data_IF_832638461892
#
_entry.id   IF_832638461892
#
_cell.length_a   1.000
_cell.length_b   1.000
_cell.length_c   1.000
_cell.angle_alpha   90.00
_cell.angle_beta   90.00
_cell.angle_gamma   90.00
#
_symmetry.space_group_name_H-M   'P 1'
#
loop_
_entity.id
_entity.type
_entity.pdbx_description
1 polymer ?
#
# COMPACT_ATOMS: atom_id res chain seq x y z
N UNK A 1 -9.08 -1.03 0.23
CA UNK A 1 -8.56 -0.61 -1.26
C UNK A 1 -9.56 -1.43 -2.21
N UNK A 2 -9.06 -2.76 -2.20
CA UNK A 2 -10.05 -4.15 -3.17
C UNK A 2 -11.04 -3.61 -2.75
N UNK A 3 -12.04 -3.70 -1.57
CA UNK A 3 -13.12 -3.45 -1.05
C UNK A 3 -14.00 -2.24 -1.91
N UNK A 4 -13.30 -1.39 -1.64
CA UNK A 4 -13.69 0.19 -2.51
C UNK A 4 -13.57 0.17 -3.95
N UNK A 5 -12.59 -0.62 -4.40
CA UNK A 5 -12.73 -0.79 -6.05
C UNK A 5 -14.06 -1.96 -6.33
N UNK A 6 -14.28 -3.08 -5.68
CA UNK A 6 -15.23 -3.85 -5.87
C UNK A 6 -16.43 -3.08 -5.80
N UNK A 7 -17.02 -2.41 -4.85
CA UNK A 7 -18.14 -1.23 -4.54
C UNK A 7 -18.35 -0.24 -5.88
N UNK A 8 -17.25 0.08 -6.30
CA UNK A 8 -17.54 1.38 -7.63
C UNK A 8 -17.71 0.56 -8.58
N UNK A 9 -16.78 -1.24 -9.09
CA UNK A 9 -17.61 -1.95 -9.89
C UNK A 9 -18.92 -2.10 -9.68
N UNK A 10 -19.09 -2.34 -8.67
CA UNK A 10 -20.98 -3.00 -8.13
C UNK A 10 -21.55 -1.47 -8.70
N UNK A 11 -21.56 -0.47 -8.09
CA UNK A 11 -22.40 0.75 -8.32
C UNK A 11 -22.65 1.64 -9.53
N UNK A 12 -20.99 1.20 -10.00
CA UNK A 12 -21.22 1.85 -11.72
C UNK A 12 -22.36 0.44 -12.95
N UNK A 13 -22.10 -0.86 -11.88
CA UNK A 13 -23.33 -2.00 -13.26
C UNK A 13 -24.89 -1.94 -12.91
N UNK A 14 -24.76 -1.12 -11.63
CA UNK A 14 -26.10 -0.97 -10.79
C UNK A 14 -26.52 0.99 -11.20
N UNK A 15 -25.89 1.39 -12.02
CA UNK A 15 -26.02 2.98 -11.74
C UNK A 15 -26.82 3.61 -12.61
N UNK A 16 -28.10 2.94 -13.00
CA UNK A 16 -29.69 3.16 -13.30
C UNK A 16 -30.72 3.00 -11.87
N UNK A 17 -29.99 2.59 -10.98
CA UNK A 17 -30.78 2.10 -9.97
C UNK A 17 -30.98 3.54 -9.50
N UNK A 18 -32.14 4.20 -8.54
CA UNK A 18 -32.38 4.84 -7.65
C UNK A 18 -31.08 4.78 -6.35
N UNK A 19 -30.21 6.06 -5.92
CA UNK A 19 -29.62 6.28 -5.19
C UNK A 19 -27.92 5.10 -5.48
N UNK A 20 -27.69 4.86 -6.39
CA UNK A 20 -26.21 3.93 -7.20
C UNK A 20 -25.05 5.22 -6.87
N UNK A 21 -25.17 6.17 -7.06
CA UNK A 21 -24.33 7.42 -7.19
C UNK A 21 -24.16 7.69 -5.67
N UNK A 22 -24.52 7.69 -4.93
CA UNK A 22 -23.92 7.72 -3.34
C UNK A 22 -23.61 6.36 -2.55
N UNK A 23 -23.81 5.14 -3.39
CA UNK A 23 -23.41 3.87 -3.23
C UNK A 23 -21.68 4.28 -3.85
N UNK A 24 -21.73 4.59 -5.20
CA UNK A 24 -20.16 5.00 -5.55
C UNK A 24 -19.49 5.82 -5.62
N UNK A 25 -20.15 6.67 -4.79
CA UNK A 25 -19.43 8.07 -4.03
C UNK A 25 -18.93 7.34 -2.61
N UNK A 26 -19.42 6.67 -1.64
CA UNK A 26 -18.90 6.29 -0.43
C UNK A 26 -17.51 4.86 -1.13
N UNK A 27 -17.90 4.30 -1.85
CA UNK A 27 -16.75 3.71 -2.22
C UNK A 27 -15.73 4.30 -2.93
N UNK A 28 -15.53 5.57 -3.51
CA UNK A 28 -14.87 6.17 -3.75
C UNK A 28 -13.96 6.96 -2.70
N UNK A 29 -14.28 7.26 -1.39
CA UNK A 29 -14.40 8.01 -0.41
C UNK A 29 -13.53 6.84 0.52
N UNK A 30 -14.43 5.60 0.47
CA UNK A 30 -13.45 4.46 0.74
C UNK A 30 -12.17 4.18 -0.08
N UNK A 31 -12.12 4.23 -1.29
CA UNK A 31 -10.65 4.45 -1.96
C UNK A 31 -9.81 5.07 -1.16
N UNK A 32 -10.28 6.65 -0.91
CA UNK A 32 -9.01 8.01 -0.70
C UNK A 32 -8.62 7.91 0.77
N UNK A 33 -9.73 7.10 1.41
CA UNK A 33 -9.01 7.09 2.51
C UNK A 33 -7.96 5.84 2.88
N UNK A 34 -8.71 4.24 2.12
CA UNK A 34 -7.64 3.54 2.36
C UNK A 34 -6.63 3.81 1.65
N UNK A 35 -6.61 4.52 0.83
CA UNK A 35 -4.75 5.07 -0.08
C UNK A 35 -4.19 6.00 0.73
N UNK A 36 -4.56 6.54 1.81
CA UNK A 36 -4.05 7.37 2.95
C UNK A 36 -3.50 6.18 3.76
N UNK A 37 -4.27 5.12 4.21
CA UNK A 37 -3.48 4.76 5.24
C UNK A 37 -2.29 4.01 4.63
N UNK A 38 -2.61 3.11 3.22
CA UNK A 38 -1.84 2.62 2.44
C UNK A 38 -0.51 3.47 2.58
N UNK A 39 0.01 4.14 1.82
CA UNK A 39 1.03 5.52 1.96
C UNK A 39 1.66 5.37 3.06
N UNK A 40 1.28 5.82 4.21
CA UNK A 40 1.59 5.71 5.44
C UNK A 40 2.13 4.65 5.89
N UNK A 41 1.14 3.31 5.68
CA UNK A 41 1.98 2.15 5.75
C UNK A 41 3.69 2.01 5.10
N UNK A 42 3.36 2.04 4.48
CA UNK A 42 4.35 1.63 3.21
C UNK A 42 5.63 2.21 3.64
N UNK A 43 5.66 4.09 4.04
CA UNK A 43 6.64 4.55 4.25
C UNK A 43 7.15 4.61 5.18
N UNK A 44 6.19 3.94 6.54
CA UNK A 44 6.86 3.45 7.76
C UNK A 44 7.42 1.84 7.66
N UNK A 45 7.62 0.97 6.65
CA UNK A 45 7.98 -0.07 6.96
C UNK A 45 9.25 0.20 5.96
N UNK A 46 9.58 1.03 5.53
CA UNK A 46 11.27 1.22 4.65
C UNK A 46 11.69 1.28 6.04
N UNK A 47 11.95 2.38 6.84
CA UNK A 47 12.60 2.52 8.30
C UNK A 47 12.73 1.20 9.05
N UNK A 48 11.76 0.66 8.81
CA UNK A 48 11.32 -0.85 10.00
C UNK A 48 12.70 -1.74 9.10
N UNK A 49 12.40 -1.49 8.14
CA UNK A 49 13.37 -2.69 6.84
C UNK A 49 14.75 -2.36 7.40
N UNK A 50 15.22 -1.39 6.87
CA UNK A 50 16.59 -0.96 6.84
C UNK A 50 17.00 -0.99 8.35
N UNK A 51 16.30 -0.97 9.22
CA UNK A 51 16.76 -0.85 11.14
C UNK A 51 17.11 -2.30 11.31
N UNK A 52 16.92 -3.20 10.45
CA UNK A 52 17.18 -4.65 10.42
C UNK A 52 17.98 -5.17 9.44
N UNK A 53 18.33 -4.28 8.33
CA UNK A 53 19.03 -4.36 7.21
C UNK A 53 20.42 -3.79 8.09
N UNK A 54 20.65 -2.92 8.51
CA UNK A 54 21.68 -2.34 9.39
C UNK A 54 22.07 -3.24 10.29
N UNK A 55 21.46 -3.81 11.27
CA UNK A 55 21.96 -4.37 12.25
C UNK A 55 22.37 -6.24 11.73
N UNK A 56 22.18 -6.11 10.37
CA UNK A 56 23.23 -7.66 9.84
C UNK A 56 23.76 -6.77 8.96
N UNK A 57 24.22 -5.96 8.33
CA UNK A 57 25.41 -5.60 7.65
C UNK A 57 26.36 -4.37 8.53
N UNK A 58 26.30 -4.03 9.21
CA UNK A 58 27.14 -3.23 9.99
C UNK A 58 27.41 -4.04 11.87
N UNK A 59 27.29 -5.79 11.90
CA UNK A 59 27.52 -5.98 13.17
C UNK A 59 28.51 -5.66 14.08
N UNK A 60 29.22 -4.96 13.95
CA UNK A 60 30.54 -4.40 14.90
C UNK A 60 30.11 -2.75 14.91
N UNK A 61 29.37 -1.97 13.84
CA UNK A 61 29.19 -0.69 14.48
C UNK A 61 28.58 -0.53 15.90
N UNK A 62 28.11 0.27 16.28
CA UNK A 62 27.31 1.06 17.64
C UNK A 62 26.10 0.93 17.31
N UNK A 63 24.90 0.95 18.31
CA UNK A 63 23.74 1.28 17.89
C UNK A 63 23.07 2.65 17.08
N UNK A 64 24.09 3.41 17.66
CA UNK A 64 23.56 4.85 17.15
C UNK A 64 24.29 4.95 15.71
N UNK A 65 25.49 4.34 15.24
CA UNK A 65 26.19 4.21 14.09
C UNK A 65 24.73 3.83 12.89
N UNK A 66 24.47 2.86 13.32
CA UNK A 66 23.68 1.82 13.11
C UNK A 66 22.32 2.75 12.42
N UNK A 67 21.30 3.30 13.58
CA UNK A 67 20.54 4.20 13.03
C UNK A 67 20.34 5.32 12.35
N UNK A 68 21.48 6.00 12.70
CA UNK A 68 22.08 7.03 11.99
C UNK A 68 22.42 6.67 9.97
N UNK A 69 22.67 5.27 10.07
CA UNK A 69 23.08 4.89 8.44
C UNK A 69 21.55 4.10 7.84
N UNK A 70 20.55 3.75 8.73
CA UNK A 70 19.09 3.41 9.04
C UNK A 70 18.23 4.74 8.11
N UNK A 71 18.66 5.36 8.40
CA UNK A 71 17.79 7.04 8.47
C UNK A 71 18.25 7.31 7.10
N UNK A 72 19.39 7.35 6.83
CA UNK A 72 19.85 7.93 5.96
C UNK A 72 19.65 6.90 4.06
N UNK A 73 19.65 5.80 4.61
CA UNK A 73 19.22 4.97 3.49
C UNK A 73 17.89 5.19 3.35
N UNK A 74 16.97 4.93 4.49
CA UNK A 74 15.70 5.26 4.54
C UNK A 74 14.96 6.35 3.60
N UNK A 75 15.82 7.60 4.06
CA UNK A 75 15.62 8.56 3.38
C UNK A 75 15.46 8.46 1.70
N UNK A 76 17.03 7.72 1.70
CA UNK A 76 17.22 7.98 -0.18
C UNK A 76 16.73 7.07 -0.94
N UNK A 77 15.40 5.66 -0.24
CA UNK A 77 14.85 4.99 -0.60
C UNK A 77 13.68 5.56 -0.73
N UNK A 78 13.22 5.94 0.11
CA UNK A 78 11.52 6.95 0.21
C UNK A 78 11.73 8.26 -0.86
N UNK A 79 12.38 8.46 -1.16
CA UNK A 79 12.78 9.62 -2.27
C UNK A 79 12.55 8.95 -3.51
N UNK A 80 13.49 7.99 -3.95
CA UNK A 80 13.32 7.17 -4.98
C UNK A 80 12.28 6.31 -5.60
N UNK A 81 11.32 5.89 -4.59
CA UNK A 81 10.40 4.73 -4.75
C UNK A 81 9.17 5.89 -4.55
N UNK A 82 9.15 6.94 -4.15
CA UNK A 82 7.97 7.94 -3.98
C UNK A 82 8.09 9.06 -5.72
N UNK A 83 9.26 9.51 -6.28
CA UNK A 83 9.39 9.99 -7.39
C UNK A 83 8.47 8.61 -8.04
N UNK A 84 9.12 7.39 -8.49
CA UNK A 84 8.50 6.43 -9.18
C UNK A 84 6.80 6.10 -8.58
N UNK A 85 5.95 6.61 -7.43
CA UNK A 85 5.18 6.44 -7.18
C UNK A 85 4.28 7.47 -7.40
N UNK A 86 4.84 8.79 -7.95
CA UNK A 86 4.14 10.04 -8.38
C UNK A 86 3.84 9.42 -10.16
N UNK A 87 4.06 8.69 -10.95
CA UNK A 87 3.70 8.06 -12.20
C UNK A 87 2.13 7.85 -11.76
N UNK A 88 1.85 7.35 -10.86
CA UNK A 88 0.39 7.09 -10.44
C UNK A 88 -0.53 8.03 -11.20
N UNK A 89 -0.35 8.91 -10.57
CA UNK A 89 -1.08 10.58 -11.19
C UNK A 89 -1.60 10.58 -12.60
N UNK A 90 -0.63 9.90 -13.12
CA UNK A 90 -0.51 10.05 -14.68
C UNK A 90 -1.89 8.51 -15.12
N UNK A 91 -0.65 7.56 -14.71
CA UNK A 91 -1.54 6.13 -15.45
C UNK A 91 -2.96 5.75 -14.48
N UNK A 92 -3.37 6.31 -13.41
CA UNK A 92 -5.19 6.26 -13.61
C UNK A 92 -5.80 6.86 -14.30
N UNK A 93 -5.73 8.25 -14.46
CA UNK A 93 -6.55 8.80 -15.12
C UNK A 93 -6.38 8.65 -16.91
N UNK A 94 -5.24 8.16 -17.39
CA UNK A 94 -4.73 7.37 -18.84
C UNK A 94 -5.67 5.82 -18.83
N UNK A 95 -5.51 5.04 -17.62
CA UNK A 95 -6.02 4.09 -17.90
C UNK A 95 -7.41 4.15 -17.71
N UNK A 96 -8.24 5.01 -17.25
CA UNK A 96 -9.84 5.39 -16.93
C UNK A 96 -10.10 5.89 -18.41
N UNK A 97 -9.34 6.95 -19.19
CA UNK A 97 -9.80 6.61 -20.47
C UNK A 97 -9.52 5.90 -21.36
N UNK A 98 -8.53 5.63 -21.49
CA UNK A 98 -8.21 4.36 -22.70
C UNK A 98 -9.46 3.13 -22.23
N UNK A 99 -9.62 2.68 -20.84
CA UNK A 99 -11.07 2.16 -20.66
C UNK A 99 -12.10 2.60 -21.28
N UNK A 100 -12.06 3.32 -21.10
CA UNK A 100 -13.53 4.37 -21.68
C UNK A 100 -13.77 4.52 -23.00
N UNK A 101 -12.36 4.54 -23.68
CA UNK A 101 -12.34 4.94 -25.24
C UNK A 101 -12.36 3.43 -26.33
N UNK A 102 -11.98 2.43 -25.35
CA UNK A 102 -12.25 1.06 -25.82
C UNK A 102 -13.19 0.23 -25.55
N UNK A 103 -14.10 0.52 -24.74
CA UNK A 103 -14.92 -0.63 -24.20
C UNK A 103 -16.28 0.14 -23.36
N UNK A 104 -16.33 1.68 -23.85
CA UNK A 104 -17.35 2.46 -23.07
C UNK A 104 -17.34 2.92 -22.06
N UNK A 105 -16.86 2.38 -20.96
CA UNK A 105 -16.84 2.38 -19.60
C UNK A 105 -15.60 1.78 -18.92
N UNK A 106 -15.49 2.02 -17.66
CA UNK A 106 -14.20 2.43 -16.72
C UNK A 106 -14.06 1.29 -16.10
N UNK A 107 -14.98 -0.24 -16.28
CA UNK A 107 -14.40 -1.30 -15.83
C UNK A 107 -13.10 -1.94 -16.09
N UNK A 108 -12.57 -1.77 -17.50
CA UNK A 108 -11.45 -2.65 -17.82
C UNK A 108 -10.53 -1.89 -17.20
N UNK A 109 -10.51 -0.85 -16.52
CA UNK A 109 -9.46 -0.20 -15.79
C UNK A 109 -9.13 -0.29 -13.76
N UNK A 110 -10.52 -0.45 -13.30
CA UNK A 110 -11.27 -1.13 -12.76
C UNK A 110 -10.76 -1.98 -12.02
N UNK A 111 -11.12 -3.37 -12.87
CA UNK A 111 -10.35 -4.49 -12.74
C UNK A 111 -8.74 -5.12 -12.99
N UNK A 112 -8.30 -4.18 -13.63
CA UNK A 112 -6.89 -4.44 -13.54
C UNK A 112 -6.26 -3.52 -12.56
N UNK A 113 -6.67 -2.45 -11.89
CA UNK A 113 -6.02 -1.93 -10.26
C UNK A 113 -6.68 -3.00 -9.18
N UNK A 114 -7.79 -3.55 -9.49
CA UNK A 114 -8.24 -4.52 -8.69
C UNK A 114 -6.68 -5.75 -8.81
N UNK A 115 -6.68 -6.24 -9.92
CA UNK A 115 -5.45 -7.31 -10.13
C UNK A 115 -4.41 -6.89 -9.26
N UNK A 116 -3.54 -5.64 -10.01
CA UNK A 116 -2.80 -5.03 -9.03
C UNK A 116 -3.01 -4.64 -7.66
N UNK A 117 -3.94 -4.28 -6.84
CA UNK A 117 -4.20 -4.80 -5.29
C UNK A 117 -3.90 -5.53 -4.53
N UNK A 118 -4.60 -6.93 -5.43
CA UNK A 118 -4.43 -8.45 -5.05
C UNK A 118 -3.14 -8.77 -4.95
N UNK A 119 -2.32 -8.37 -5.95
CA UNK A 119 -0.98 -8.46 -6.66
C UNK A 119 0.14 -7.74 -5.12
N UNK A 120 -0.30 -6.56 -4.53
CA UNK A 120 0.83 -6.13 -3.91
C UNK A 120 0.45 -6.63 -2.29
N UNK A 121 -0.95 -7.42 -2.01
CA UNK A 121 -1.25 -7.65 -0.86
C UNK A 121 -0.16 -9.30 -1.01
N UNK A 122 -0.47 -9.68 -1.82
CA UNK A 122 0.07 -11.30 -2.24
C UNK A 122 1.84 -11.12 -1.82
N UNK A 123 2.15 -10.03 -2.43
CA UNK A 123 3.63 -9.58 -2.49
C UNK A 123 3.92 -9.27 -0.85
N UNK A 124 3.14 -8.44 -0.58
CA UNK A 124 3.34 -7.87 1.27
C UNK A 124 3.27 -8.70 2.27
N UNK A 125 2.36 -9.93 1.96
CA UNK A 125 1.91 -10.98 2.95
C UNK A 125 3.10 -11.77 2.54
N UNK A 126 3.49 -12.09 1.40
CA UNK A 126 4.76 -13.16 1.12
C UNK A 126 6.08 -13.11 1.77
N UNK A 127 6.38 -11.75 1.56
CA UNK A 127 7.28 -11.31 2.09
C UNK A 127 7.86 -10.69 3.37
N UNK A 128 7.21 -9.89 3.60
CA UNK A 128 6.99 -9.01 4.95
C UNK A 128 6.31 -9.94 6.10
N UNK A 129 5.04 -9.97 6.34
CA UNK A 129 4.14 -10.64 7.34
C UNK A 129 3.55 -11.67 7.66
N UNK A 130 3.88 -12.60 6.72
CA UNK A 130 3.85 -14.24 7.07
C UNK A 130 5.01 -14.83 8.15
N UNK A 131 4.45 -15.68 8.45
CA UNK A 131 5.67 -16.43 9.39
C UNK A 131 6.76 -16.44 8.80
N UNK A 132 8.13 -16.36 9.50
CA UNK A 132 9.25 -16.20 8.98
C UNK A 132 9.31 -14.77 7.83
N UNK A 133 8.62 -14.16 7.52
CA UNK A 133 8.74 -13.02 6.74
C UNK A 133 9.83 -11.51 7.67
N UNK A 134 10.04 -10.69 6.58
CA UNK A 134 11.47 -9.86 7.10
C UNK A 134 10.70 -9.18 8.45
N UNK A 135 9.36 -8.65 8.36
CA UNK A 135 9.03 -8.01 9.04
C UNK A 135 7.99 -8.42 10.35
N UNK A 136 7.39 -9.99 10.74
CA UNK A 136 7.02 -10.33 11.32
C UNK A 136 7.34 -10.64 12.75
N UNK A 137 8.04 -10.49 12.98
CA UNK A 137 8.84 -10.49 14.44
C UNK A 137 8.34 -8.84 15.09
N UNK A 138 8.57 -7.78 13.98
CA UNK A 138 8.64 -6.70 14.64
C UNK A 138 7.01 -6.25 15.16
N UNK A 139 6.20 -6.35 14.26
CA UNK A 139 5.26 -6.38 14.21
C UNK A 139 4.26 -7.25 16.33
N UNK A 140 4.99 -8.05 15.56
CA UNK A 140 4.33 -9.37 17.18
C UNK A 140 5.34 -9.05 18.35
N UNK A 141 6.73 -7.73 18.37
CA UNK A 141 6.63 -7.74 19.30
C UNK A 141 6.36 -6.49 20.21
N UNK A 142 5.69 -6.05 19.58
CA UNK A 142 4.76 -4.79 20.09
C UNK A 142 3.06 -5.08 20.67
N UNK A 143 3.72 -6.65 21.44
CA UNK A 143 3.15 -7.10 22.73
C UNK A 143 4.45 -7.04 23.75
N UNK A 144 4.36 -6.27 24.40
CA UNK A 144 4.83 -6.20 25.81
C UNK A 144 4.14 -7.16 26.54
N UNK A 145 4.89 -8.17 27.39
CA UNK A 145 4.20 -9.00 28.27
C UNK A 145 3.55 -8.36 29.36
N UNK A 146 2.30 -7.50 29.16
CA UNK A 146 1.32 -7.20 29.93
C UNK A 146 0.82 -8.15 30.78
N UNK A 147 1.95 -8.70 31.43
CA UNK A 147 1.44 -9.94 32.68
C UNK A 147 3.37 -10.30 33.64
N UNK A 148 3.77 -9.32 34.41
CA UNK A 148 4.30 -9.10 35.47
C UNK A 148 4.64 -8.23 36.00
N UNK A 149 3.16 -8.12 36.75
CA UNK A 149 3.17 -7.32 38.28
C UNK A 149 1.87 -8.55 39.13
#
# INVERSE_FOLDING_TARGET
MMVGVAGVLYFVGIKDEPNAFWGFFAAFILLFFATGIGNASTFQMIPAIMAKDMERLMPMASAEERRRQADKESAAITGFTSAIAAFGAFFIPKGYGTSISLTGGPEMALWAFLIFYVTCLIITWGVYTRKGGLLYDVERRLKPAAAAA
#
